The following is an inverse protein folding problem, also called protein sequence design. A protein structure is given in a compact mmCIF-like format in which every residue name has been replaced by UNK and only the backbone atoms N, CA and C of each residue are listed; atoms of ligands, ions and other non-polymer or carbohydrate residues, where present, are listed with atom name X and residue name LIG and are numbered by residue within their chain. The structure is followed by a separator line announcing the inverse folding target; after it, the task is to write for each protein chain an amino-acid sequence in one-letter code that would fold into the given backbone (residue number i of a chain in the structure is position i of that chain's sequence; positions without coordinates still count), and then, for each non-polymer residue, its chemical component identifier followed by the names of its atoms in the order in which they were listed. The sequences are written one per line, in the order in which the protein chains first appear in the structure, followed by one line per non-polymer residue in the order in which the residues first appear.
data_IF_531105029757
#
_entry.id   IF_531105029757
#
_cell.length_a   1.000
_cell.length_b   1.000
_cell.length_c   1.000
_cell.angle_alpha   90.00
_cell.angle_beta   90.00
_cell.angle_gamma   90.00
#
_symmetry.space_group_name_H-M   'P 1'
#
loop_
_entity.id
_entity.type
_entity.pdbx_description
1 polymer ?
#
# COMPACT_ATOMS: atom_id res chain seq x y z
N UNK A 1 -70.98 34.30 -13.01
CA UNK A 1 -70.90 35.73 -11.57
C UNK A 1 -69.51 34.78 -10.92
N UNK A 2 -68.42 35.48 -11.04
CA UNK A 2 -66.82 35.93 -10.55
C UNK A 2 -67.31 35.35 -9.63
N UNK A 3 -65.36 34.63 -9.38
CA UNK A 3 -64.38 34.66 -8.30
C UNK A 3 -64.49 33.91 -7.34
N UNK A 4 -63.55 32.91 -6.78
CA UNK A 4 -62.76 33.63 -5.87
C UNK A 4 -61.63 32.05 -5.95
N UNK A 5 -60.40 32.08 -6.39
CA UNK A 5 -58.94 31.88 -6.13
C UNK A 5 -59.05 30.63 -4.59
N UNK A 6 -58.67 29.74 -4.49
CA UNK A 6 -56.76 29.34 -3.40
C UNK A 6 -56.92 28.30 -3.81
N UNK A 7 -55.77 28.52 -4.76
CA UNK A 7 -54.36 27.52 -4.66
C UNK A 7 -53.71 27.01 -3.64
N UNK A 8 -53.66 25.81 -3.18
CA UNK A 8 -52.76 25.10 -2.68
C UNK A 8 -51.78 24.52 -2.69
N UNK A 9 -50.75 24.76 -3.42
CA UNK A 9 -49.51 24.01 -3.42
C UNK A 9 -48.71 24.00 -2.44
N UNK A 10 -49.11 22.70 -2.03
CA UNK A 10 -47.74 21.94 -1.01
C UNK A 10 -47.35 21.23 -2.02
N UNK A 11 -45.88 22.09 -1.92
CA UNK A 11 -44.53 21.77 -2.37
C UNK A 11 -43.38 21.22 -1.17
N UNK A 12 -43.89 19.79 -0.75
CA UNK A 12 -43.05 19.14 -0.12
C UNK A 12 -41.28 19.28 -0.84
N UNK A 13 -40.87 19.75 -0.58
CA UNK A 13 -39.35 19.63 -0.58
C UNK A 13 -38.64 19.13 0.30
N UNK A 14 -38.91 18.11 0.41
CA UNK A 14 -37.80 16.89 1.02
C UNK A 14 -36.19 17.12 0.72
N UNK A 15 -35.97 18.44 0.80
CA UNK A 15 -34.59 18.10 1.10
C UNK A 15 -33.99 17.27 2.39
N UNK A 16 -33.37 16.28 1.52
CA UNK A 16 -32.50 15.34 1.98
C UNK A 16 -31.43 16.30 2.53
N UNK A 17 -31.30 16.64 3.51
CA UNK A 17 -29.67 16.85 3.74
C UNK A 17 -29.16 15.84 3.09
N UNK A 18 -27.96 15.48 2.61
CA UNK A 18 -26.98 14.58 2.33
C UNK A 18 -26.07 15.43 3.26
N UNK A 19 -26.26 14.50 4.74
CA UNK A 19 -25.19 14.61 5.18
C UNK A 19 -23.89 13.84 5.02
N UNK A 20 -23.11 14.12 4.40
CA UNK A 20 -21.55 14.20 3.81
C UNK A 20 -20.90 14.17 5.23
N UNK A 21 -20.51 13.02 5.84
CA UNK A 21 -20.20 12.75 7.07
C UNK A 21 -18.66 13.38 6.72
N UNK A 22 -18.49 14.42 7.41
CA UNK A 22 -16.87 15.24 7.62
C UNK A 22 -16.08 13.94 7.66
N UNK A 23 -14.71 14.05 6.61
CA UNK A 23 -13.79 13.29 7.12
C UNK A 23 -13.07 13.47 8.20
N UNK A 24 -12.89 13.17 8.93
CA UNK A 24 -12.03 13.71 10.40
C UNK A 24 -11.07 13.32 10.11
N UNK A 25 -10.18 14.38 9.72
CA UNK A 25 -8.65 14.98 8.88
C UNK A 25 -8.28 15.28 10.36
N UNK A 26 -7.04 14.94 10.94
CA UNK A 26 -6.21 15.14 12.30
C UNK A 26 -6.38 15.02 13.03
N UNK A 27 -5.93 13.52 13.78
CA UNK A 27 -4.35 14.20 14.42
C UNK A 27 -3.37 14.09 13.45
N UNK A 28 -3.03 14.99 12.95
CA UNK A 28 -1.45 14.93 11.82
C UNK A 28 -0.13 14.34 12.86
N UNK A 29 -0.11 13.84 12.20
CA UNK A 29 1.75 12.71 12.29
C UNK A 29 2.67 13.79 11.99
N UNK A 30 4.01 13.70 13.05
CA UNK A 30 5.02 13.87 12.09
C UNK A 30 5.81 13.71 11.30
N UNK A 31 5.97 13.56 9.77
CA UNK A 31 6.20 12.93 8.84
C UNK A 31 7.85 12.63 9.07
N UNK A 32 8.50 13.56 10.05
CA UNK A 32 10.14 13.22 10.70
C UNK A 32 10.02 12.25 11.90
N UNK A 33 9.49 11.93 11.97
CA UNK A 33 8.99 10.53 12.93
C UNK A 33 9.63 9.03 12.22
N UNK A 34 9.29 9.20 11.41
CA UNK A 34 9.90 7.88 10.13
C UNK A 34 11.06 8.50 9.22
N UNK A 35 11.63 7.29 9.24
CA UNK A 35 12.88 7.74 8.23
C UNK A 35 13.18 6.48 7.44
N UNK A 36 13.75 6.64 6.08
CA UNK A 36 14.28 5.56 5.12
C UNK A 36 15.77 6.33 4.99
N UNK A 37 16.68 5.64 5.40
CA UNK A 37 18.07 5.56 5.49
C UNK A 37 18.79 5.03 4.64
N UNK A 38 18.46 4.01 3.64
CA UNK A 38 19.35 2.99 2.71
C UNK A 38 18.00 2.70 1.97
N UNK A 39 18.42 2.32 0.82
CA UNK A 39 18.09 1.41 -0.17
C UNK A 39 19.58 1.10 -0.86
N UNK A 40 19.64 -0.35 -0.99
CA UNK A 40 20.36 -1.66 -1.51
C UNK A 40 19.69 -2.56 -2.45
N UNK A 41 20.83 -2.86 -3.32
CA UNK A 41 20.15 -4.28 -3.82
C UNK A 41 20.22 -5.23 -3.16
N UNK A 42 19.13 -6.36 -2.96
CA UNK A 42 19.66 -7.50 -2.55
C UNK A 42 20.27 -8.67 -2.97
N UNK A 43 21.29 -10.04 -2.84
CA UNK A 43 21.15 -10.86 -3.20
C UNK A 43 20.75 -11.56 -2.34
N UNK A 44 19.73 -12.08 -1.28
CA UNK A 44 18.84 -12.66 -0.72
C UNK A 44 18.55 -13.65 -1.34
N UNK A 45 19.14 -14.90 -0.80
CA UNK A 45 18.28 -15.91 -1.04
C UNK A 45 17.75 -16.81 0.05
N UNK A 46 16.71 -16.80 0.04
CA UNK A 46 15.87 -17.11 1.72
C UNK A 46 16.13 -18.41 1.48
N UNK A 47 15.96 -19.69 0.44
CA UNK A 47 15.87 -21.17 0.68
C UNK A 47 17.22 -21.38 0.71
N UNK A 48 18.45 -20.65 0.39
CA UNK A 48 19.38 -21.13 1.19
C UNK A 48 20.04 -20.52 2.68
N UNK A 49 19.22 -19.33 2.60
CA UNK A 49 19.53 -18.91 3.97
C UNK A 49 21.04 -18.05 4.05
N UNK A 50 21.16 -17.32 2.71
CA UNK A 50 22.27 -16.49 2.35
C UNK A 50 22.46 -15.21 1.48
N UNK A 51 23.46 -14.62 1.36
CA UNK A 51 23.23 -13.10 1.21
C UNK A 51 22.98 -12.27 2.10
N UNK A 52 22.22 -11.05 1.50
CA UNK A 52 21.70 -9.81 2.05
C UNK A 52 21.37 -8.48 1.22
N UNK A 53 22.27 -7.47 1.93
CA UNK A 53 22.86 -6.42 1.14
C UNK A 53 23.22 -6.49 0.93
N UNK A 54 23.92 -5.89 -0.89
CA UNK A 54 24.73 -5.88 -1.57
C UNK A 54 25.32 -4.06 -2.50
N UNK A 55 26.42 -4.15 -2.66
CA UNK A 55 26.68 -3.15 -3.35
C UNK A 55 26.23 -1.33 -2.54
N UNK A 56 26.70 -0.01 -3.43
CA UNK A 56 26.23 1.27 -2.61
C UNK A 56 24.88 1.53 -2.43
N UNK A 57 24.41 1.87 -1.92
CA UNK A 57 23.16 2.69 -0.72
C UNK A 57 22.77 3.45 -2.57
N UNK A 58 21.50 3.40 -2.63
CA UNK A 58 20.87 4.17 -3.46
C UNK A 58 20.62 5.57 -3.61
N UNK A 59 20.11 5.71 -2.46
CA UNK A 59 19.92 6.89 -1.92
C UNK A 59 20.93 8.12 -1.62
N UNK A 60 20.88 8.95 -2.79
CA UNK A 60 22.27 9.96 -2.19
C UNK A 60 21.84 10.80 -1.14
N UNK A 61 20.67 11.38 -1.34
CA UNK A 61 19.94 12.67 -0.49
C UNK A 61 19.31 11.96 1.15
N UNK A 62 19.45 10.78 1.56
CA UNK A 62 19.49 10.29 2.56
C UNK A 62 20.06 11.56 3.97
N UNK A 63 18.82 11.14 4.94
CA UNK A 63 17.76 10.43 5.17
C UNK A 63 16.47 11.04 4.55
N UNK A 64 15.83 10.35 3.87
CA UNK A 64 14.54 10.72 3.65
C UNK A 64 13.45 10.57 5.01
N UNK A 65 12.38 11.65 4.90
CA UNK A 65 11.33 11.75 5.92
C UNK A 65 10.23 10.57 5.28
N UNK A 66 9.31 9.95 5.87
CA UNK A 66 7.80 9.48 5.15
C UNK A 66 7.40 10.73 3.88
N UNK A 67 6.98 10.55 3.14
CA UNK A 67 6.18 10.90 2.51
C UNK A 67 5.15 11.86 2.55
N UNK A 68 4.26 10.96 3.49
CA UNK A 68 3.25 11.25 3.98
C UNK A 68 3.02 10.35 5.46
N UNK A 69 2.03 11.01 6.19
CA UNK A 69 1.39 10.53 7.12
C UNK A 69 0.49 10.51 7.39
N UNK A 70 -0.70 9.60 8.69
CA UNK A 70 -1.83 9.85 8.86
C UNK A 70 -2.09 9.17 10.30
N UNK A 71 -2.78 10.06 11.58
CA UNK A 71 -2.58 9.20 12.49
C UNK A 71 -3.20 10.05 13.37
N UNK A 72 -2.62 9.72 14.71
CA UNK A 72 -2.98 9.58 16.26
C UNK A 72 -4.39 9.42 16.29
N UNK A 73 -5.21 8.25 16.18
CA UNK A 73 -5.97 7.29 15.88
C UNK A 73 -6.30 7.29 17.56
N UNK A 74 -7.23 7.34 17.93
CA UNK A 74 -7.17 6.33 19.54
C UNK A 74 -7.52 5.41 19.02
N UNK A 75 -7.44 4.01 20.15
CA UNK A 75 -7.95 2.86 20.05
C UNK A 75 -6.53 1.99 19.53
N UNK A 76 -7.62 0.79 18.89
CA UNK A 76 -6.15 0.22 18.37
C UNK A 76 -6.82 0.26 16.98
N UNK A 77 -5.40 -0.34 15.79
CA UNK A 77 -5.69 -0.50 14.64
C UNK A 77 -6.66 -1.63 14.31
N UNK A 78 -7.15 -1.78 13.40
CA UNK A 78 -7.53 -3.05 12.57
C UNK A 78 -6.19 -3.94 12.28
N UNK A 79 -6.03 -5.00 11.67
CA UNK A 79 -5.22 -5.45 10.77
C UNK A 79 -5.89 -6.91 10.22
N UNK A 80 -6.79 -7.08 10.34
CA UNK A 80 -7.56 -8.02 9.47
C UNK A 80 -7.49 -8.26 8.07
N UNK A 81 -7.08 -9.10 7.63
CA UNK A 81 -6.77 -9.25 6.03
C UNK A 81 -7.42 -10.55 5.41
N UNK A 82 -7.90 -10.33 4.65
CA UNK A 82 -8.97 -12.05 4.26
C UNK A 82 -7.85 -12.51 2.94
N UNK A 83 -7.78 -12.06 2.07
CA UNK A 83 -6.88 -12.55 0.29
C UNK A 83 -5.80 -12.06 0.77
N UNK A 84 -5.62 -10.80 1.41
CA UNK A 84 -4.63 -10.26 1.39
C UNK A 84 -4.09 -9.52 0.02
N UNK A 85 -4.78 -9.11 -1.20
CA UNK A 85 -4.61 -9.08 -2.56
C UNK A 85 -4.62 -7.88 -2.91
N UNK A 86 -5.01 -6.78 -2.24
CA UNK A 86 -5.24 -5.75 -2.47
C UNK A 86 -6.57 -5.06 -2.35
N UNK A 87 -7.64 -6.12 -2.40
CA UNK A 87 -8.97 -5.90 -2.84
C UNK A 87 -9.59 -4.93 -1.91
N UNK A 88 -10.35 -4.09 -2.66
CA UNK A 88 -10.95 -2.73 -1.73
C UNK A 88 -12.25 -3.53 -0.25
N UNK A 89 -11.70 -2.96 0.58
CA UNK A 89 -12.63 -3.54 1.97
C UNK A 89 -11.42 -4.70 2.65
N UNK A 90 -10.26 -5.15 1.94
CA UNK A 90 -9.35 -6.00 2.54
C UNK A 90 -8.63 -5.41 3.51
N UNK A 91 -8.96 -5.01 5.01
CA UNK A 91 -8.25 -4.52 5.80
C UNK A 91 -8.00 -2.90 5.65
N UNK A 92 -7.62 -2.61 7.07
CA UNK A 92 -6.82 -0.87 7.47
C UNK A 92 -6.89 -0.61 5.57
N UNK A 93 -5.47 -0.33 5.54
CA UNK A 93 -5.36 0.53 4.42
C UNK A 93 -5.78 0.37 2.89
N UNK A 94 -7.06 -1.13 3.15
CA UNK A 94 -8.02 -0.60 1.73
C UNK A 94 -9.21 -0.29 2.33
N UNK A 95 -9.26 0.08 3.30
CA UNK A 95 -10.33 0.71 2.85
C UNK A 95 -11.52 -0.35 3.89
N UNK A 96 -11.11 -1.26 4.95
CA UNK A 96 -11.96 -1.82 5.93
C UNK A 96 -12.54 -0.83 6.84
N UNK A 97 -13.66 -0.95 7.75
CA UNK A 97 -14.42 -0.84 8.65
C UNK A 97 -14.62 1.02 8.16
N UNK A 98 -14.04 1.68 7.48
CA UNK A 98 -14.35 2.88 6.84
C UNK A 98 -13.49 4.28 7.87
N UNK A 99 -12.65 3.76 8.64
CA UNK A 99 -11.48 4.11 9.00
C UNK A 99 -10.63 5.25 8.35
N UNK A 100 -10.23 4.50 6.91
CA UNK A 100 -9.35 4.84 5.88
C UNK A 100 -10.95 4.49 4.89
N UNK A 101 -10.18 5.29 3.93
CA UNK A 101 -10.98 5.04 2.08
C UNK A 101 -10.31 4.22 1.37
N UNK A 102 -8.84 4.01 1.99
CA UNK A 102 -7.76 3.30 1.48
C UNK A 102 -7.45 3.79 0.26
N UNK A 103 -7.73 4.99 0.05
CA UNK A 103 -6.59 6.19 -1.33
C UNK A 103 -5.80 7.45 -0.55
N UNK A 104 -5.85 7.07 0.73
CA UNK A 104 -5.43 7.92 1.84
C UNK A 104 -3.25 8.97 1.29
N UNK A 105 -3.01 7.67 0.15
CA UNK A 105 -1.87 7.89 0.22
C UNK A 105 -1.81 7.35 -1.23
N UNK A 106 -3.21 7.71 -1.86
CA UNK A 106 -2.81 7.20 -3.66
C UNK A 106 -3.71 8.41 -4.09
N UNK A 107 -2.40 9.37 -4.59
CA UNK A 107 -3.07 10.53 -5.26
C UNK A 107 -2.89 10.42 -6.61
N UNK A 108 -4.09 10.27 -7.02
CA UNK A 108 -4.13 10.55 -8.06
C UNK A 108 -4.23 12.91 -8.61
N UNK A 109 -4.30 13.33 -7.54
CA UNK A 109 -4.76 14.55 -7.78
C UNK A 109 -4.28 15.80 -6.99
N UNK A 110 -2.87 16.01 -6.61
CA UNK A 110 -2.54 16.91 -6.14
C UNK A 110 -1.70 18.32 -6.90
N UNK A 111 -2.61 19.21 -7.47
CA UNK A 111 -2.17 20.44 -7.94
C UNK A 111 -1.34 20.75 -9.03
N UNK A 112 -2.02 20.11 -10.26
CA UNK A 112 -2.04 20.78 -11.68
C UNK A 112 -0.80 20.72 -12.11
N UNK A 113 0.52 19.99 -11.48
CA UNK A 113 1.66 19.74 -12.63
C UNK A 113 1.44 18.00 -13.40
N UNK A 114 1.50 18.54 -14.14
CA UNK A 114 1.35 17.18 -15.23
C UNK A 114 2.60 16.71 -15.24
N UNK A 115 3.22 15.15 -14.49
CA UNK A 115 4.33 14.43 -14.77
C UNK A 115 4.51 13.39 -14.13
N UNK A 116 3.52 13.07 -12.68
CA UNK A 116 3.90 11.26 -12.19
C UNK A 116 2.72 11.43 -11.69
N UNK A 117 1.91 10.40 -12.11
CA UNK A 117 0.71 9.48 -10.91
C UNK A 117 0.96 8.61 -10.12
N UNK A 118 0.24 8.86 -8.88
CA UNK A 118 0.85 8.68 -7.45
C UNK A 118 0.31 7.17 -7.51
N UNK A 119 -0.01 6.12 -8.84
CA UNK A 119 -0.67 4.80 -8.98
C UNK A 119 -2.19 5.67 -9.15
N UNK A 120 -3.17 4.45 -9.67
CA UNK A 120 -4.00 4.38 -9.98
C UNK A 120 -4.89 2.92 -9.10
N UNK A 121 -5.89 3.03 -8.77
CA UNK A 121 -6.93 1.94 -8.39
C UNK A 121 -6.32 0.86 -9.31
N UNK A 122 -6.41 -0.27 -8.66
CA UNK A 122 -6.58 -2.03 -9.45
C UNK A 122 -7.55 -2.27 -9.69
N UNK A 123 -8.07 -3.28 -10.35
CA UNK A 123 -8.97 -3.97 -10.94
C UNK A 123 -8.76 -5.75 -10.98
N UNK A 124 -8.64 -5.83 -9.56
CA UNK A 124 -7.99 -7.18 -9.12
C UNK A 124 -8.92 -8.30 -9.34
N UNK A 125 -10.10 -7.71 -9.15
CA UNK A 125 -11.47 -8.69 -9.35
C UNK A 125 -12.00 -9.10 -10.51
N UNK A 126 -11.65 -8.07 -11.76
CA UNK A 126 -11.56 -7.93 -13.04
C UNK A 126 -13.03 -7.25 -13.18
N UNK A 127 -14.00 -7.00 -12.50
CA UNK A 127 -15.17 -6.35 -12.33
C UNK A 127 -15.17 -5.00 -12.60
N UNK A 128 -15.80 -4.37 -13.84
CA UNK A 128 -15.99 -3.09 -13.69
C UNK A 128 -14.82 -2.04 -13.37
N UNK A 129 -14.77 -1.04 -12.88
CA UNK A 129 -13.78 -0.42 -12.85
C UNK A 129 -12.98 -0.51 -11.79
N UNK A 130 -11.30 0.04 -11.99
CA UNK A 130 -10.57 -0.14 -11.40
C UNK A 130 -11.00 0.73 -9.81
N UNK A 131 -11.12 -0.25 -8.74
CA UNK A 131 -11.75 0.43 -7.10
C UNK A 131 -10.98 0.00 -6.45
N UNK A 132 -9.40 -0.98 -6.78
CA UNK A 132 -8.75 -1.79 -5.44
C UNK A 132 -7.64 -0.97 -5.16
N UNK A 133 -7.48 -0.76 -3.73
CA UNK A 133 -6.18 0.44 -3.33
C UNK A 133 -4.69 -0.44 -4.01
N UNK A 134 -4.93 -1.55 -3.82
CA UNK A 134 -3.48 -2.09 -3.83
C UNK A 134 -2.77 -2.79 -2.67
N UNK A 135 -3.45 -2.25 -1.40
CA UNK A 135 -2.25 -2.78 -0.33
C UNK A 135 -2.16 -4.53 0.37
N UNK A 136 -1.08 -4.35 0.49
CA UNK A 136 -0.70 -6.42 1.05
C UNK A 136 -0.10 -5.64 1.94
N UNK A 137 -0.45 -6.72 3.22
CA UNK A 137 -0.21 -6.41 4.64
C UNK A 137 0.89 -7.43 4.39
N UNK A 138 2.12 -7.10 5.13
CA UNK A 138 3.28 -7.86 5.00
C UNK A 138 3.52 -8.68 6.31
N UNK A 139 2.90 -7.98 7.48
CA UNK A 139 3.72 -8.73 8.61
C UNK A 139 3.14 -7.61 10.04
N UNK A 140 3.26 -8.23 11.04
CA UNK A 140 3.17 -7.82 12.42
C UNK A 140 4.27 -7.84 13.07
N UNK A 141 4.84 -6.76 13.79
CA UNK A 141 6.22 -7.24 14.75
C UNK A 141 5.22 -6.88 16.40
N UNK A 142 4.97 -7.57 17.12
CA UNK A 142 4.55 -7.25 18.36
C UNK A 142 5.74 -7.14 19.29
N UNK A 143 5.97 -6.10 19.92
CA UNK A 143 6.63 -5.58 20.87
C UNK A 143 6.87 -6.35 22.35
N UNK A 144 5.55 -6.99 22.65
CA UNK A 144 6.18 -7.65 23.95
C UNK A 144 6.61 -9.24 23.39
N UNK A 145 5.76 -9.77 22.51
CA UNK A 145 6.69 -11.13 22.51
C UNK A 145 7.62 -11.27 21.24
N UNK A 146 8.41 -10.12 21.02
CA UNK A 146 9.55 -9.63 20.26
C UNK A 146 9.30 -10.61 19.18
N UNK A 147 8.22 -10.54 18.34
CA UNK A 147 7.58 -11.71 17.62
C UNK A 147 7.20 -11.03 15.89
N UNK A 148 7.45 -11.61 15.15
CA UNK A 148 7.22 -11.23 13.81
C UNK A 148 6.27 -12.17 12.88
N UNK A 149 4.89 -11.68 12.68
CA UNK A 149 4.44 -12.93 11.90
C UNK A 149 4.20 -12.59 10.65
N UNK A 150 4.14 -13.52 9.97
CA UNK A 150 3.76 -13.00 8.58
C UNK A 150 2.89 -12.89 8.02
N UNK A 151 2.28 -12.46 7.12
CA UNK A 151 0.69 -12.64 6.41
C UNK A 151 0.82 -13.44 5.42
N UNK A 152 -0.35 -13.95 4.66
CA UNK A 152 -0.05 -14.71 3.47
C UNK A 152 -0.95 -13.96 2.17
N UNK A 153 -0.28 -14.12 1.15
CA UNK A 153 -1.22 -13.39 0.20
C UNK A 153 -1.90 -14.62 -0.89
N UNK A 154 -3.23 -14.69 -0.65
CA UNK A 154 -3.78 -15.61 -1.97
C UNK A 154 -4.68 -15.14 -2.50
N UNK A 155 -4.33 -15.71 -4.16
CA UNK A 155 -4.79 -15.54 -5.38
C UNK A 155 -6.10 -15.18 -5.22
N UNK A 156 -7.06 -14.37 -5.87
CA UNK A 156 -8.34 -13.90 -6.42
C UNK A 156 -9.18 -15.31 -6.25
N UNK A 157 -8.78 -16.10 -7.15
CA UNK A 157 -9.51 -17.48 -7.66
C UNK A 157 -8.84 -19.00 -6.19
N UNK A 158 -8.14 -18.22 -5.60
CA UNK A 158 -7.61 -19.27 -4.07
C UNK A 158 -6.80 -20.31 -4.68
N UNK A 159 -6.60 -20.23 -5.80
CA UNK A 159 -5.26 -21.92 -6.08
C UNK A 159 -4.24 -21.52 -5.30
N UNK A 160 -3.76 -20.29 -5.41
CA UNK A 160 -2.18 -20.35 -4.97
C UNK A 160 -1.95 -19.15 -3.56
N UNK A 161 -1.52 -19.87 -2.59
CA UNK A 161 -0.73 -18.52 -1.52
C UNK A 161 0.54 -19.09 -1.80
N UNK A 162 1.23 -17.59 -1.32
CA UNK A 162 2.25 -16.90 -1.11
C UNK A 162 2.48 -16.63 0.72
N UNK A 163 3.27 -17.72 1.37
CA UNK A 163 3.68 -16.84 2.51
C UNK A 163 4.64 -15.60 2.51
N UNK A 164 4.60 -14.37 2.94
CA UNK A 164 5.54 -13.57 2.97
C UNK A 164 6.55 -13.80 3.53
N UNK A 165 6.85 -14.53 4.21
CA UNK A 165 8.02 -14.99 4.66
C UNK A 165 8.69 -15.54 4.01
N UNK A 166 8.79 -16.06 2.62
CA UNK A 166 9.17 -17.03 1.73
C UNK A 166 9.64 -16.09 0.31
N UNK A 167 9.67 -14.50 0.73
CA UNK A 167 10.18 -13.78 -0.07
C UNK A 167 10.58 -12.37 0.26
N UNK A 168 10.82 -11.87 1.79
CA UNK A 168 10.93 -10.73 1.97
C UNK A 168 11.45 -11.63 4.15
N UNK A 169 12.31 -10.52 4.19
CA UNK A 169 13.05 -10.77 5.46
C UNK A 169 12.93 -9.42 6.16
N UNK A 170 11.71 -9.16 7.59
CA UNK A 170 12.38 -8.01 8.16
C UNK A 170 12.89 -8.63 9.22
N UNK A 171 14.02 -7.68 9.50
CA UNK A 171 13.95 -7.22 10.97
C UNK A 171 13.96 -5.92 11.78
N UNK A 172 13.48 -5.98 13.40
CA UNK A 172 13.10 -4.71 14.03
C UNK A 172 14.14 -4.63 15.26
N UNK A 173 14.63 -3.31 16.02
CA UNK A 173 15.32 -3.15 16.49
C UNK A 173 15.09 -2.25 17.37
N UNK A 174 14.13 -2.60 18.59
CA UNK A 174 13.91 -1.44 19.36
C UNK A 174 14.64 -0.83 20.91
N UNK A 175 14.59 0.38 20.48
CA UNK A 175 15.32 1.26 21.54
C UNK A 175 14.04 1.31 22.91
N UNK A 176 15.01 0.41 24.32
CA UNK A 176 14.47 0.47 25.16
C UNK A 176 14.53 1.43 26.18
N UNK A 177 15.28 2.33 25.68
CA UNK A 177 15.80 3.38 27.12
C UNK A 177 14.71 3.37 27.79
N UNK A 178 14.28 3.18 28.71
CA UNK A 178 13.23 3.76 29.66
C UNK A 178 12.56 2.72 30.29
N UNK A 179 12.46 1.66 29.47
CA UNK A 179 11.14 0.28 29.81
C UNK A 179 10.39 0.07 28.83
N UNK A 180 10.28 1.03 27.74
CA UNK A 180 9.62 1.16 26.80
C UNK A 180 9.60 1.23 25.60
N UNK A 181 9.30 0.49 24.45
CA UNK A 181 9.79 0.96 22.96
C UNK A 181 9.65 2.38 22.62
N UNK A 182 10.90 3.09 23.17
CA UNK A 182 10.56 4.95 22.59
C UNK A 182 11.16 5.18 21.06
N UNK A 183 11.74 4.42 20.44
CA UNK A 183 12.16 3.78 18.75
C UNK A 183 12.55 3.04 18.22
N UNK A 184 12.37 2.37 17.21
CA UNK A 184 12.58 1.13 16.39
C UNK A 184 13.37 1.30 15.35
N UNK A 185 14.57 0.60 15.11
CA UNK A 185 15.46 0.57 13.33
C UNK A 185 14.72 -0.84 12.90
N UNK A 186 14.42 -0.76 11.36
CA UNK A 186 13.98 -1.48 10.66
C UNK A 186 14.65 -2.13 9.29
N UNK A 187 14.61 -3.36 9.19
CA UNK A 187 14.74 -3.39 7.97
C UNK A 187 13.98 -4.10 7.25
N UNK A 188 14.04 -4.00 5.91
CA UNK A 188 13.19 -5.15 4.75
C UNK A 188 14.02 -4.94 3.56
N UNK A 189 14.37 -7.11 3.96
CA UNK A 189 15.02 -7.29 2.55
C UNK A 189 14.90 -8.58 1.65
N UNK A 190 14.47 -8.28 0.60
CA UNK A 190 13.79 -8.80 -0.38
C UNK A 190 14.24 -10.10 -0.76
N UNK A 191 14.05 -11.42 -1.15
CA UNK A 191 14.39 -12.51 -1.95
C UNK A 191 14.86 -12.08 -3.80
N UNK A 192 16.06 -12.73 -4.17
CA UNK A 192 16.62 -12.65 -5.41
C UNK A 192 15.42 -12.65 -6.32
N UNK A 193 14.85 -13.38 -6.62
CA UNK A 193 13.76 -13.96 -7.37
C UNK A 193 11.96 -13.17 -6.56
N UNK A 194 12.16 -12.51 -5.76
CA UNK A 194 10.81 -11.69 -5.20
C UNK A 194 9.55 -11.34 -6.43
N UNK A 195 10.57 -10.96 -7.43
CA UNK A 195 9.45 -10.53 -8.33
C UNK A 195 8.65 -11.70 -9.26
N UNK A 196 9.63 -12.81 -9.57
CA UNK A 196 8.84 -13.87 -10.25
C UNK A 196 8.19 -14.64 -9.07
N UNK A 197 7.92 -14.63 -8.30
CA UNK A 197 7.56 -15.59 -6.81
C UNK A 197 6.53 -15.02 -6.69
N UNK A 198 6.57 -13.29 -6.45
CA UNK A 198 5.26 -12.87 -6.49
C UNK A 198 3.77 -12.92 -7.63
N UNK A 199 4.41 -12.36 -8.77
CA UNK A 199 4.10 -12.24 -10.05
C UNK A 199 3.55 -13.71 -10.37
N UNK A 200 4.22 -14.72 -9.82
CA UNK A 200 3.35 -16.85 -10.12
C UNK A 200 2.01 -16.42 -9.13
N UNK A 201 2.32 -15.26 -8.37
CA UNK A 201 0.79 -15.59 -7.19
C UNK A 201 -0.20 -14.36 -7.70
N UNK A 202 0.07 -13.30 -7.68
CA UNK A 202 -0.53 -11.96 -7.85
C UNK A 202 -0.38 -11.65 -9.29
N UNK A 203 0.34 -11.57 -9.92
CA UNK A 203 0.45 -11.44 -11.71
C UNK A 203 1.12 -9.83 -11.68
N UNK A 204 1.82 -9.58 -10.07
CA UNK A 204 1.76 -8.20 -10.25
C UNK A 204 3.41 -8.15 -9.61
N UNK A 205 4.21 -6.49 -9.78
CA UNK A 205 5.33 -6.54 -9.76
C UNK A 205 5.46 -6.19 -7.54
N UNK A 206 6.63 -5.50 -7.40
CA UNK A 206 6.89 -5.64 -6.01
C UNK A 206 6.13 -4.75 -5.17
N UNK A 207 6.92 -3.79 -5.52
CA UNK A 207 6.13 -2.42 -4.29
C UNK A 207 5.79 -1.16 -4.44
N UNK A 208 5.35 0.12 -4.86
CA UNK A 208 5.66 1.33 -4.50
C UNK A 208 5.33 2.17 -3.65
N UNK A 209 4.39 1.61 -2.72
CA UNK A 209 4.55 2.45 -1.30
C UNK A 209 5.01 0.71 -0.72
N UNK A 210 5.99 1.61 0.57
CA UNK A 210 6.32 1.40 2.24
C UNK A 210 5.29 2.13 3.22
N UNK A 211 4.28 1.52 3.67
CA UNK A 211 3.79 1.99 4.90
C UNK A 211 3.59 0.94 6.30
N UNK A 212 3.83 1.80 7.57
CA UNK A 212 4.18 1.33 8.57
C UNK A 212 3.17 2.04 9.46
N UNK A 213 1.86 0.84 10.06
CA UNK A 213 0.96 1.03 11.00
C UNK A 213 1.66 1.01 12.39
N UNK A 214 2.22 2.29 12.83
CA UNK A 214 2.47 1.96 14.69
C UNK A 214 1.84 2.62 15.38
N UNK A 215 1.51 1.24 16.34
CA UNK A 215 0.48 1.70 17.54
C UNK A 215 1.55 1.77 18.86
N UNK A 216 0.92 2.59 19.69
CA UNK A 216 2.01 3.11 20.72
C UNK A 216 0.65 3.11 21.98
N UNK A 217 0.50 2.48 22.85
CA UNK A 217 -0.32 2.71 23.78
C UNK A 217 -1.90 2.35 24.00
N UNK A 218 -2.72 1.86 24.02
CA UNK A 218 -4.46 1.84 24.28
C UNK A 218 -4.93 3.60 24.87
N UNK A 219 -4.64 4.20 24.47
CA UNK A 219 -5.19 5.56 25.05
C UNK A 219 -6.94 5.31 25.62
N UNK A 220 -7.49 5.37 26.94
CA UNK A 220 -8.67 5.21 27.42
C UNK A 220 -9.62 6.38 27.09
N UNK A 221 -10.20 6.18 25.63
CA UNK A 221 -11.65 6.82 25.44
C UNK A 221 -11.85 8.15 25.68
N UNK A 222 -12.60 8.97 24.97
CA UNK A 222 -13.18 10.03 24.14
C UNK A 222 -13.16 11.22 24.79
N UNK A 223 -12.06 12.17 24.15
CA UNK A 223 -12.54 13.53 24.69
C UNK A 223 -10.78 13.80 25.08
N UNK A 224 -9.67 13.29 25.16
CA UNK A 224 -8.17 13.41 25.30
C UNK A 224 -7.49 12.72 24.36
N UNK A 225 -7.20 13.26 23.37
CA UNK A 225 -6.45 12.75 22.34
C UNK A 225 -4.60 12.79 23.28
N UNK A 226 -4.78 11.68 24.31
CA UNK A 226 -3.33 11.75 25.28
C UNK A 226 -2.27 11.49 24.32
N UNK A 227 -2.00 11.47 22.70
CA UNK A 227 -0.61 11.08 22.43
C UNK A 227 -0.59 9.13 22.67
N UNK A 228 -1.63 8.47 22.22
CA UNK A 228 -2.03 7.02 22.65
C UNK A 228 -2.87 6.59 21.88
N UNK A 229 -1.97 5.81 20.54
CA UNK A 229 -3.10 5.25 19.58
C UNK A 229 -2.13 4.73 18.47
N UNK A 230 -2.77 5.20 17.49
CA UNK A 230 -1.84 4.89 16.32
C UNK A 230 -1.97 5.39 15.12
N UNK A 231 -0.35 5.87 14.46
CA UNK A 231 -0.47 6.73 12.90
C UNK A 231 -0.04 5.61 11.88
N UNK A 232 -0.16 6.06 10.80
CA UNK A 232 0.84 5.61 9.43
C UNK A 232 1.78 6.47 8.70
N UNK A 233 3.23 5.80 8.50
CA UNK A 233 3.86 6.63 7.96
C UNK A 233 4.03 5.59 6.53
N UNK A 234 4.03 6.51 5.54
CA UNK A 234 4.21 6.00 4.01
C UNK A 234 5.37 6.80 3.35
N UNK A 235 6.12 5.82 3.09
CA UNK A 235 7.02 6.00 1.83
C UNK A 235 6.55 5.83 0.47
N UNK A 236 6.79 6.54 0.11
CA UNK A 236 6.19 6.85 -1.81
C UNK A 236 7.83 7.03 -2.79
N UNK A 237 7.74 5.93 -3.22
CA UNK A 237 9.16 5.71 -4.11
C UNK A 237 9.48 6.57 -5.17
N UNK A 238 8.39 6.69 -5.91
CA UNK A 238 8.05 7.70 -6.91
C UNK A 238 8.60 9.28 -6.74
N UNK A 239 8.01 9.26 -5.46
CA UNK A 239 8.24 11.11 -4.78
C UNK A 239 10.26 10.69 -4.35
N UNK A 240 10.65 9.36 -3.74
CA UNK A 240 11.89 9.94 -3.42
C UNK A 240 12.55 9.66 -4.32
N UNK A 241 13.11 9.23 -5.51
CA UNK A 241 13.54 8.90 -6.50
C UNK A 241 13.55 9.84 -7.75
N UNK A 242 12.32 10.35 -7.73
CA UNK A 242 12.00 11.81 -8.66
C UNK A 242 13.32 12.79 -7.91
N UNK A 243 13.65 12.62 -6.84
CA UNK A 243 15.17 13.37 -6.51
C UNK A 243 16.38 12.61 -6.05
N UNK A 244 16.29 11.65 -6.70
CA UNK A 244 17.63 10.90 -6.77
C UNK A 244 18.26 10.22 -8.69
N UNK A 245 19.30 10.28 -8.34
CA UNK A 245 19.33 9.76 -10.28
C UNK A 245 18.59 9.13 -10.97
N UNK A 246 18.27 9.40 -12.26
CA UNK A 246 16.96 8.74 -12.92
C UNK A 246 17.35 6.97 -13.16
N UNK A 247 16.42 6.34 -13.28
CA UNK A 247 17.09 4.81 -13.61
C UNK A 247 17.68 4.02 -12.47
N UNK A 248 17.75 4.29 -10.88
CA UNK A 248 18.35 3.76 -9.96
C UNK A 248 17.10 2.79 -8.76
N UNK A 249 15.90 3.12 -9.24
CA UNK A 249 14.89 2.15 -8.47
C UNK A 249 14.12 1.79 -9.88
N UNK A 250 13.59 0.41 -10.02
CA UNK A 250 12.71 -0.14 -10.51
C UNK A 250 11.98 -1.41 -9.71
N UNK A 251 10.68 -1.87 -10.04
CA UNK A 251 9.80 -2.77 -9.19
C UNK A 251 10.08 -4.30 -9.73
N UNK A 252 11.45 -4.14 -10.32
CA UNK A 252 11.34 -6.00 -10.76
C UNK A 252 12.79 -6.43 -9.59
N UNK A 253 13.19 -5.27 -9.32
CA UNK A 253 14.45 -5.77 -8.28
C UNK A 253 14.22 -5.90 -7.09
N UNK A 254 15.45 -6.51 -6.41
CA UNK A 254 15.62 -7.42 -4.92
C UNK A 254 16.12 -6.29 -4.30
N UNK A 255 15.58 -5.68 -3.33
CA UNK A 255 16.04 -4.52 -2.38
C UNK A 255 16.46 -4.87 -0.96
N UNK A 256 17.32 -3.94 -0.27
CA UNK A 256 16.90 -4.43 1.08
C UNK A 256 17.23 -2.52 1.53
N UNK A 257 16.10 -2.23 2.29
CA UNK A 257 16.25 -1.08 2.87
C UNK A 257 15.78 -0.89 4.19
N UNK A 258 16.34 0.29 5.03
CA UNK A 258 16.41 0.11 6.09
C UNK A 258 16.40 1.51 6.31
N UNK A 259 16.01 1.55 7.73
CA UNK A 259 15.45 3.14 8.39
C UNK A 259 14.78 2.81 10.23
N UNK A 260 14.56 4.03 10.44
CA UNK A 260 13.66 4.39 11.55
C UNK A 260 12.55 4.95 12.32
N UNK A 261 11.80 4.34 13.01
CA UNK A 261 10.82 5.33 13.55
C UNK A 261 10.98 6.03 15.15
N UNK A 262 10.67 6.98 15.24
CA UNK A 262 10.77 7.16 16.62
C UNK A 262 9.43 7.35 16.94
N UNK A 263 9.17 7.05 18.37
CA UNK A 263 7.99 7.15 18.91
C UNK A 263 7.57 7.83 20.23
N UNK A 264 8.47 7.96 20.43
CA UNK A 264 8.47 8.54 21.95
C UNK A 264 9.92 9.38 21.94
N UNK A 265 10.07 10.57 22.09
CA UNK A 265 9.33 11.86 22.60
C UNK A 265 8.74 12.32 20.93
N UNK A 266 8.48 11.33 19.98
CA UNK A 266 7.37 11.30 19.05
C UNK A 266 6.20 11.50 18.16
N UNK A 267 5.40 10.87 17.68
CA UNK A 267 4.17 11.24 17.85
C UNK A 267 3.35 10.74 19.15
N UNK A 268 3.79 10.05 19.71
CA UNK A 268 3.08 9.27 20.86
C UNK A 268 3.79 9.47 22.17
N UNK A 269 3.18 9.56 23.05
CA UNK A 269 3.42 9.47 24.86
C UNK A 269 3.84 8.77 25.57
N UNK A 270 3.31 7.18 24.88
CA UNK A 270 3.93 5.67 24.71
C UNK A 270 4.56 4.96 24.19
N UNK A 271 5.01 3.65 24.64
CA UNK A 271 6.35 3.25 23.76
C UNK A 271 4.92 2.23 23.00
N UNK A 272 5.95 1.50 21.74
CA UNK A 272 5.34 0.68 20.85
C UNK A 272 4.72 -0.42 21.15
N UNK A 273 3.50 -0.82 21.11
CA UNK A 273 3.09 -2.13 21.27
C UNK A 273 3.57 -3.15 20.25
N UNK A 274 3.24 -2.51 18.95
CA UNK A 274 2.89 -3.13 17.73
C UNK A 274 3.39 -2.76 16.53
N UNK A 275 3.56 -2.93 15.46
CA UNK A 275 4.25 -2.31 13.96
C UNK A 275 3.18 -3.09 13.07
N UNK A 276 2.64 -2.89 12.09
CA UNK A 276 2.13 -3.73 11.12
C UNK A 276 2.87 -2.80 9.70
N UNK A 277 3.31 -3.70 9.02
CA UNK A 277 4.50 -3.32 7.47
C UNK A 277 2.86 -3.89 6.28
N UNK A 278 2.88 -2.54 5.52
CA UNK A 278 2.20 -2.66 4.38
C UNK A 278 2.95 -2.47 3.36
N UNK A 279 2.77 -3.10 1.82
CA UNK A 279 3.22 -2.45 1.09
C UNK A 279 2.48 -2.49 -0.26
N UNK A 280 2.51 -1.13 -1.23
CA UNK A 280 1.48 -1.02 -1.95
C UNK A 280 2.02 -1.51 -3.29
N UNK A 281 1.24 -2.36 -3.69
CA UNK A 281 1.59 -3.09 -5.26
C UNK A 281 1.58 -2.11 -6.70
N UNK A 282 2.48 -1.57 -7.47
CA UNK A 282 2.23 -0.62 -8.54
C UNK A 282 1.25 -0.44 -9.40
N UNK A 283 0.82 0.17 -10.28
CA UNK A 283 0.15 0.13 -11.30
C UNK A 283 1.07 -0.92 -12.46
N UNK A 284 0.75 -2.45 -12.13
CA UNK A 284 1.24 -3.01 -13.31
C UNK A 284 1.01 -2.27 -15.01
N UNK A 285 2.15 -2.26 -15.63
CA UNK A 285 1.70 -2.35 -17.16
C UNK A 285 1.30 -3.17 -17.81
N UNK A 286 0.11 -3.15 -17.92
CA UNK A 286 -0.46 -4.40 -18.23
C UNK A 286 0.85 -5.24 -19.31
N UNK A 287 0.77 -6.76 -18.97
CA UNK A 287 1.70 -7.31 -19.92
C UNK A 287 0.62 -7.71 -20.83
N UNK A 288 1.61 -7.01 -22.39
CA UNK A 288 0.76 -6.97 -23.06
C UNK A 288 1.18 -8.61 -23.77
N UNK A 289 0.09 -9.07 -23.36
CA UNK A 289 0.33 -10.95 -23.96
C UNK A 289 0.17 -10.68 -25.20
N UNK A 290 1.51 -10.60 -26.39
CA UNK A 290 1.14 -10.44 -27.91
C UNK A 290 0.29 -11.93 -27.61
N UNK A 291 -0.65 -11.30 -28.54
CA UNK A 291 -2.01 -12.69 -28.62
C UNK A 291 -1.44 -13.26 -30.02
N UNK A 292 -1.33 -15.14 -29.65
CA UNK A 292 -0.30 -15.12 -30.36
C UNK A 292 -0.72 -15.37 -32.14
N UNK A 293 0.06 -15.30 -32.53
CA UNK A 293 0.56 -14.91 -33.98
C UNK A 293 -0.90 -15.90 -34.88
N UNK A 294 -1.32 -17.33 -34.34
CA UNK A 294 -2.57 -18.16 -34.35
C UNK A 294 -4.08 -16.93 -35.11
N UNK A 295 -3.89 -15.82 -34.33
CA UNK A 295 -5.46 -14.82 -35.13
C UNK A 295 -5.14 -14.62 -36.71
N UNK A 296 -3.58 -13.83 -36.92
CA UNK A 296 -2.98 -14.04 -37.97
C UNK A 296 -2.93 -14.51 -38.94
N UNK A 297 -2.69 -16.07 -38.72
CA UNK A 297 -2.64 -17.38 -39.42
C UNK A 297 -4.03 -17.44 -39.97
N UNK A 298 -4.83 -17.35 -38.69
CA UNK A 298 -6.30 -17.84 -39.00
C UNK A 298 -6.61 -16.91 -39.73
N UNK A 299 -6.99 -15.37 -40.02
CA UNK A 299 -7.13 -14.75 -40.79
C UNK A 299 -6.61 -14.81 -42.18
N UNK A 300 -5.01 -15.07 -42.56
CA UNK A 300 -4.05 -15.18 -43.68
C UNK A 300 -4.97 -16.39 -44.12
N UNK A 301 -5.71 -17.83 -43.15
CA UNK A 301 -6.03 -18.80 -43.42
C UNK A 301 -7.31 -19.04 -44.73
N UNK A 302 -8.21 -17.64 -44.06
CA UNK A 302 -9.45 -17.59 -44.42
C UNK A 302 -9.38 -16.88 -45.87
N UNK A 303 -8.32 -15.86 -45.83
CA UNK A 303 -8.05 -15.06 -47.02
C UNK A 303 -7.55 -16.04 -48.05
N UNK A 304 -6.58 -17.08 -47.75
CA UNK A 304 -5.88 -17.60 -48.68
C UNK A 304 -7.25 -18.40 -49.21
N UNK A 305 -7.50 -19.07 -48.84
CA UNK A 305 -9.29 -19.88 -48.59
C UNK A 305 -10.65 -19.23 -49.81
N UNK A 306 -10.38 -18.05 -49.55
CA UNK A 306 -11.19 -17.07 -50.26
C UNK A 306 -10.92 -16.80 -51.48
N UNK A 307 -9.58 -16.29 -52.01
CA UNK A 307 -8.67 -15.75 -53.16
C UNK A 307 -8.75 -17.50 -54.17
N UNK A 308 -8.61 -18.52 -53.49
CA UNK A 308 -8.88 -19.29 -54.41
C UNK A 308 -10.32 -19.65 -54.33
N UNK A 309 -11.15 -18.89 -54.25
CA UNK A 309 -12.36 -19.13 -54.37
C UNK A 309 -13.17 -18.60 -55.79
N UNK A 310 -12.10 -16.97 -55.72
CA UNK A 310 -12.71 -16.57 -57.13
C UNK A 310 -11.59 -16.60 -58.32
N UNK A 311 -10.68 -17.01 -58.39
CA UNK A 311 -9.96 -17.42 -59.83
C UNK A 311 -10.51 -18.82 -60.33
N UNK A 312 -12.04 -18.87 -60.35
CA UNK A 312 -12.67 -19.82 -61.08
C UNK A 312 -13.52 -18.99 -61.73
#
# INVERSE_FOLDING_TARGET
MFNKIKLIILSLACISQLTYADLIVTGDCDVSNATLTSIHLSDLDIDNNSGGQVGNNLLQNTPYNASECIGIFAGNDSDQTANNIGEFGDGLLNGEDSILTGYEFIDGMVGGLAGGYDGEPLNIDGLGAATDPGWINLAKFDVDDNEITYSNVTSFDQTKTLNISDVLKLTFSCDNSGGECSAINWTLTTDIDIAETVREVIDRATFDHLAFVAKAGSGKGKGNQDDKGWAIYDFNFYEIFNNEAPGLFDFETAYSLSGAINIKPGDFSAGLSHLTVWARDPLGTPTIVSEPTTLAIFAFGIIGLGVRRFKK
#
